data_IF_601475145910
#
_entry.id   IF_601475145910
#
_cell.length_a   1.000
_cell.length_b   1.000
_cell.length_c   1.000
_cell.angle_alpha   90.00
_cell.angle_beta   90.00
_cell.angle_gamma   90.00
#
_symmetry.space_group_name_H-M   'P 1'
#
loop_
_entity.id
_entity.type
_entity.pdbx_description
1 polymer ?
#
# COMPACT_ATOMS: atom_id res chain seq x y z
N UNK A 1 -7.82 -21.21 -6.33
CA UNK A 1 -9.26 -20.28 -6.34
C UNK A 1 -9.13 -18.78 -4.64
N UNK A 2 -8.94 -19.48 -3.76
CA UNK A 2 -9.12 -19.15 -2.26
C UNK A 2 -7.64 -17.99 -2.41
N UNK A 3 -6.60 -18.40 -2.54
CA UNK A 3 -5.91 -16.74 -2.84
C UNK A 3 -6.23 -15.56 -3.47
N UNK A 4 -6.91 -16.74 -4.89
CA UNK A 4 -7.06 -14.70 -5.85
C UNK A 4 -8.04 -14.48 -5.12
N UNK A 5 -9.30 -15.01 -4.46
CA UNK A 5 -10.22 -14.41 -3.50
C UNK A 5 -9.97 -13.53 -2.42
N UNK A 6 -8.95 -14.26 -1.54
CA UNK A 6 -8.59 -13.15 -0.60
C UNK A 6 -7.57 -12.09 -1.50
N UNK A 7 -6.78 -12.29 -2.43
CA UNK A 7 -6.35 -11.13 -2.82
C UNK A 7 -7.18 -10.30 -3.66
N UNK A 8 -8.63 -10.23 -4.06
CA UNK A 8 -9.46 -9.47 -4.64
C UNK A 8 -10.15 -8.75 -3.40
N UNK A 9 -10.83 -9.79 -2.70
CA UNK A 9 -11.10 -8.90 -1.41
C UNK A 9 -10.52 -7.97 -0.60
N UNK A 10 -8.76 -8.24 -0.29
CA UNK A 10 -7.96 -7.31 0.37
C UNK A 10 -8.29 -6.25 -0.17
N UNK A 11 -7.90 -6.09 -1.66
CA UNK A 11 -8.61 -5.36 -2.33
C UNK A 11 -9.38 -3.94 -2.30
N UNK A 12 -10.67 -4.70 -2.54
CA UNK A 12 -11.85 -4.06 -2.05
C UNK A 12 -11.52 -3.44 -0.99
N UNK A 13 -12.01 -4.25 0.21
CA UNK A 13 -12.34 -4.29 2.04
C UNK A 13 -11.01 -2.84 2.31
N UNK A 14 -9.60 -4.02 2.23
CA UNK A 14 -8.71 -3.50 3.02
C UNK A 14 -7.99 -1.77 2.60
N UNK A 15 -7.64 -2.19 0.88
CA UNK A 15 -7.32 -1.11 -0.20
C UNK A 15 -8.26 -0.33 -0.58
N UNK A 16 -9.55 -0.29 -0.20
CA UNK A 16 -10.67 0.43 -0.67
C UNK A 16 -10.45 0.86 -2.02
N UNK A 17 -9.89 -0.06 -3.38
CA UNK A 17 -9.37 0.51 -4.30
C UNK A 17 -10.59 0.65 -5.15
N UNK A 18 -9.80 1.66 -6.10
CA UNK A 18 -11.09 2.24 -6.67
C UNK A 18 -11.05 2.06 -7.97
N UNK A 19 -11.79 1.10 -9.49
CA UNK A 19 -11.60 0.84 -10.48
C UNK A 19 -12.82 1.08 -11.42
N UNK A 20 -12.38 1.75 -12.84
CA UNK A 20 -13.54 2.37 -13.45
C UNK A 20 -14.98 0.82 -14.04
N UNK A 21 -14.27 -0.66 -14.13
CA UNK A 21 -15.24 -1.46 -13.66
C UNK A 21 -15.21 -2.34 -12.28
N UNK A 22 -16.38 -1.93 -11.95
CA UNK A 22 -16.93 -2.77 -10.29
C UNK A 22 -17.10 -3.82 -10.30
N UNK A 23 -17.00 -5.02 -11.61
CA UNK A 23 -16.85 -6.19 -12.19
C UNK A 23 -15.98 -7.11 -11.57
N UNK A 24 -14.44 -6.23 -11.71
CA UNK A 24 -13.08 -6.72 -11.48
C UNK A 24 -12.89 -7.36 -9.49
N UNK A 25 -13.94 -6.85 -8.87
CA UNK A 25 -14.04 -7.35 -7.51
C UNK A 25 -14.84 -8.37 -7.13
N UNK A 26 -15.50 -8.75 -8.62
CA UNK A 26 -16.28 -10.31 -8.08
C UNK A 26 -15.95 -11.39 -8.56
N UNK A 27 -16.58 -12.50 -7.83
CA UNK A 27 -16.19 -13.68 -8.18
C UNK A 27 -17.23 -15.00 -9.15
N UNK A 28 -18.29 -14.18 -9.18
CA UNK A 28 -19.26 -14.65 -9.64
C UNK A 28 -20.65 -13.50 -10.42
N UNK A 29 -21.19 -13.97 -11.19
CA UNK A 29 -22.08 -12.96 -12.37
C UNK A 29 -23.05 -14.12 -12.53
N UNK A 30 -24.65 -13.62 -12.16
CA UNK A 30 -25.99 -14.26 -12.34
C UNK A 30 -26.09 -15.39 -11.40
N UNK A 31 -25.46 -15.60 -10.56
CA UNK A 31 -25.22 -17.24 -9.57
C UNK A 31 -24.14 -17.78 -10.36
N UNK A 32 -23.84 -17.81 -11.33
CA UNK A 32 -22.42 -18.33 -11.56
C UNK A 32 -21.02 -18.43 -11.32
N UNK A 33 -20.36 -19.31 -10.67
CA UNK A 33 -18.90 -18.79 -10.04
C UNK A 33 -18.02 -18.62 -11.54
N UNK A 34 -17.35 -17.41 -11.18
CA UNK A 34 -16.39 -17.72 -12.31
C UNK A 34 -15.17 -18.93 -12.36
N UNK A 35 -14.76 -19.08 -13.53
CA UNK A 35 -13.64 -19.84 -13.45
C UNK A 35 -12.30 -19.37 -13.25
N UNK A 36 -11.07 -20.22 -13.18
CA UNK A 36 -10.04 -19.45 -12.69
C UNK A 36 -9.58 -18.52 -13.46
N UNK A 37 -9.65 -18.56 -14.35
CA UNK A 37 -8.91 -17.58 -15.79
C UNK A 37 -9.78 -16.18 -15.29
N UNK A 38 -10.44 -15.97 -15.17
CA UNK A 38 -11.32 -14.34 -14.74
C UNK A 38 -10.71 -13.77 -13.46
N UNK A 39 -10.65 -14.57 -11.96
CA UNK A 39 -10.28 -13.75 -11.05
C UNK A 39 -8.63 -13.69 -11.47
N UNK A 40 -7.93 -13.91 -12.06
CA UNK A 40 -6.79 -13.67 -12.48
C UNK A 40 -6.27 -12.69 -13.52
N UNK A 41 -7.27 -12.67 -14.37
CA UNK A 41 -7.77 -11.23 -15.18
C UNK A 41 -7.96 -10.44 -14.42
N UNK A 42 -9.07 -10.17 -13.59
CA UNK A 42 -9.36 -9.38 -12.39
C UNK A 42 -8.26 -8.53 -11.47
N UNK A 43 -7.43 -9.82 -10.93
CA UNK A 43 -6.19 -8.88 -10.24
C UNK A 43 -5.21 -8.49 -11.26
N UNK A 44 -5.13 -8.79 -12.34
CA UNK A 44 -4.13 -8.70 -13.20
C UNK A 44 -4.20 -7.17 -13.60
N UNK A 45 -5.89 -6.71 -14.07
CA UNK A 45 -6.40 -5.42 -13.89
C UNK A 45 -6.39 -4.42 -13.18
N UNK A 46 -6.49 -4.78 -11.76
CA UNK A 46 -6.24 -4.27 -10.46
C UNK A 46 -4.82 -3.71 -10.20
N UNK A 47 -4.25 -4.50 -10.58
CA UNK A 47 -2.50 -4.05 -10.89
C UNK A 47 -2.22 -3.08 -11.13
N UNK A 48 -2.31 -3.21 -12.68
CA UNK A 48 -2.28 -2.70 -14.17
C UNK A 48 -2.98 -1.19 -13.58
N UNK A 49 -4.17 -0.94 -13.51
CA UNK A 49 -4.90 0.09 -12.72
C UNK A 49 -4.09 1.29 -11.79
N UNK A 50 -3.46 0.23 -10.75
CA UNK A 50 -2.76 0.68 -9.41
C UNK A 50 -1.70 1.14 -9.89
N UNK A 51 -0.59 0.57 -11.02
CA UNK A 51 0.86 1.30 -11.62
C UNK A 51 0.17 2.26 -12.31
N UNK A 52 -1.06 2.34 -13.42
CA UNK A 52 -1.01 4.20 -13.86
C UNK A 52 -1.61 5.03 -12.82
N UNK A 53 -2.59 4.59 -11.96
CA UNK A 53 -2.87 5.88 -11.04
C UNK A 53 -1.57 6.09 -10.54
N UNK A 54 -0.89 5.27 -10.03
CA UNK A 54 1.17 5.79 -9.42
C UNK A 54 1.13 6.16 -11.07
N UNK A 55 0.83 7.85 -11.70
CA UNK A 55 1.90 7.87 -12.17
C UNK A 55 3.02 8.91 -10.94
N UNK A 56 4.41 9.15 -11.75
CA UNK A 56 5.61 9.00 -10.61
C UNK A 56 5.33 10.75 -10.23
N UNK A 57 4.59 10.39 -9.10
CA UNK A 57 4.26 11.32 -8.37
C UNK A 57 5.81 10.94 -7.88
N UNK A 58 7.23 11.28 -7.46
CA UNK A 58 8.22 11.55 -7.17
C UNK A 58 8.22 10.54 -5.83
N UNK A 59 8.51 8.97 -6.30
CA UNK A 59 8.40 8.06 -4.81
C UNK A 59 9.45 8.85 -4.19
N UNK A 60 9.49 10.05 -3.40
CA UNK A 60 10.89 10.93 -3.35
C UNK A 60 10.88 9.91 -2.01
N UNK A 61 10.55 9.54 -1.18
CA UNK A 61 11.10 8.68 -0.01
C UNK A 61 11.08 7.17 -0.10
N UNK A 62 11.02 6.37 -1.29
CA UNK A 62 11.52 5.11 -1.82
C UNK A 62 12.47 4.69 -1.70
N UNK A 63 13.39 4.11 -1.29
CA UNK A 63 14.60 3.80 -0.69
C UNK A 63 15.36 4.68 0.71
N UNK A 64 15.01 5.84 0.93
CA UNK A 64 15.78 6.47 1.37
C UNK A 64 15.01 5.93 3.19
N UNK A 65 16.42 6.30 4.06
CA UNK A 65 16.41 5.81 4.79
C UNK A 65 15.37 6.90 6.00
N UNK A 66 15.08 7.09 7.10
CA UNK A 66 14.23 7.88 7.86
C UNK A 66 14.26 7.68 9.14
N UNK A 67 14.06 8.89 9.94
CA UNK A 67 13.89 8.97 11.46
C UNK A 67 12.42 8.98 11.20
N UNK A 68 11.59 8.47 11.89
CA UNK A 68 10.28 8.39 12.52
C UNK A 68 9.92 9.00 13.98
N UNK A 69 9.48 9.96 14.10
CA UNK A 69 9.25 10.16 15.50
C UNK A 69 7.71 9.59 15.59
N UNK A 70 7.68 8.63 16.68
CA UNK A 70 6.31 8.34 17.32
C UNK A 70 5.80 8.48 18.91
N UNK A 71 4.77 8.90 19.15
CA UNK A 71 4.56 8.91 20.66
C UNK A 71 4.07 7.26 21.02
N UNK A 72 5.25 6.95 22.16
CA UNK A 72 5.38 5.69 22.58
C UNK A 72 5.12 5.93 24.04
N UNK A 73 3.78 5.78 24.63
CA UNK A 73 3.85 5.93 26.30
C UNK A 73 3.55 7.56 26.40
N UNK A 74 3.30 8.22 25.47
CA UNK A 74 3.31 9.93 25.94
C UNK A 74 4.49 10.18 25.81
N UNK A 75 5.44 9.58 25.34
CA UNK A 75 7.05 9.50 24.97
C UNK A 75 6.99 10.19 23.23
N UNK A 76 7.76 11.34 22.83
CA UNK A 76 8.18 11.43 21.23
C UNK A 76 9.52 10.46 21.28
N UNK A 77 9.20 9.90 20.59
CA UNK A 77 10.15 8.45 20.61
C UNK A 77 10.53 8.43 18.89
N UNK A 78 12.05 8.62 18.72
CA UNK A 78 12.69 8.04 17.07
C UNK A 78 12.67 6.96 17.05
N UNK A 79 12.47 6.48 16.14
CA UNK A 79 12.36 5.40 15.00
C UNK A 79 13.32 4.96 13.87
N UNK A 80 14.44 4.54 13.72
CA UNK A 80 15.32 4.43 12.44
C UNK A 80 14.28 3.32 11.35
N UNK A 81 14.12 3.70 10.38
CA UNK A 81 13.69 3.30 9.33
C UNK A 81 13.88 3.12 7.97
N UNK A 82 13.77 2.20 7.09
CA UNK A 82 13.71 2.31 5.20
C UNK A 82 12.50 2.50 5.13
N UNK A 83 12.17 3.21 4.36
CA UNK A 83 11.35 3.13 3.40
C UNK A 83 11.52 1.78 1.79
N UNK A 84 10.56 0.85 1.71
CA UNK A 84 11.21 0.09 0.99
C UNK A 84 10.16 0.08 -0.28
N UNK A 85 8.88 0.70 -0.35
CA UNK A 85 7.96 0.52 -1.90
C UNK A 85 6.76 1.82 -1.51
N UNK A 86 5.98 2.40 -1.94
CA UNK A 86 5.10 2.89 -2.22
C UNK A 86 4.14 1.34 -2.34
N UNK A 87 2.88 1.82 -1.62
CA UNK A 87 1.92 0.94 -2.01
C UNK A 87 0.64 0.83 -3.09
N UNK A 88 0.98 -0.06 -3.75
CA UNK A 88 0.10 -0.13 -4.89
C UNK A 88 -1.35 0.27 -5.05
N UNK A 89 -1.52 1.34 -5.51
CA UNK A 89 -3.29 2.04 -5.68
C UNK A 89 -3.51 2.91 -4.84
N UNK A 90 -2.22 3.53 -4.19
CA UNK A 90 -2.30 4.24 -2.60
C UNK A 90 -1.24 5.16 -3.19
N UNK A 91 -1.26 6.15 -3.97
CA UNK A 91 0.24 6.67 -3.97
C UNK A 91 0.83 7.62 -3.22
N UNK A 92 0.17 7.85 -1.76
CA UNK A 92 0.23 8.45 -0.88
C UNK A 92 0.85 7.64 0.50
N UNK A 93 1.02 6.49 0.16
CA UNK A 93 0.90 5.57 1.28
C UNK A 93 2.28 4.64 0.88
N UNK A 94 2.86 4.28 1.87
CA UNK A 94 4.28 3.77 2.25
C UNK A 94 4.64 2.30 3.08
N UNK A 95 5.04 1.40 2.46
CA UNK A 95 5.95 0.76 3.00
C UNK A 95 6.83 0.50 3.87
N UNK A 96 7.23 0.46 5.16
CA UNK A 96 8.27 0.95 6.18
C UNK A 96 9.04 0.15 7.13
N UNK A 97 10.09 -0.13 6.98
CA UNK A 97 11.01 -1.45 8.15
C UNK A 97 11.53 -0.49 8.75
N UNK A 98 11.37 -1.12 10.22
CA UNK A 98 12.21 -0.27 11.27
C UNK A 98 13.39 -1.12 11.72
N UNK A 99 14.55 -1.02 12.50
CA UNK A 99 15.26 -1.53 12.82
C UNK A 99 15.87 -2.78 13.44
N UNK A 100 14.58 -2.37 14.60
CA UNK A 100 14.91 -3.10 15.75
C UNK A 100 13.56 -4.03 15.61
N UNK A 101 12.72 -4.15 14.16
CA UNK A 101 11.19 -4.87 14.33
C UNK A 101 11.43 -5.39 12.76
N UNK A 102 10.45 -6.88 12.77
CA UNK A 102 10.25 -7.60 11.36
C UNK A 102 9.17 -7.28 10.83
N UNK A 103 8.47 -6.32 11.30
CA UNK A 103 6.74 -6.12 10.53
C UNK A 103 6.96 -5.16 9.65
N UNK A 104 6.48 -4.99 8.45
CA UNK A 104 6.17 -3.83 7.89
C UNK A 104 5.01 -3.05 7.78
N UNK A 105 4.88 -1.92 8.09
CA UNK A 105 4.55 -0.71 8.80
C UNK A 105 3.92 0.34 7.23
N UNK A 106 2.66 0.49 7.29
CA UNK A 106 1.80 1.37 6.06
C UNK A 106 1.20 2.63 7.17
N UNK A 107 2.12 3.70 6.28
CA UNK A 107 1.99 5.02 6.58
C UNK A 107 1.58 5.92 5.60
N UNK A 108 1.41 6.96 5.27
CA UNK A 108 1.23 8.54 4.95
C UNK A 108 2.70 9.27 5.12
N UNK A 109 3.54 9.14 4.78
CA UNK A 109 4.66 9.68 4.64
C UNK A 109 4.69 10.97 4.61
N UNK A 110 4.13 11.57 3.71
CA UNK A 110 3.88 12.92 3.49
C UNK A 110 3.73 13.55 4.22
N UNK A 111 2.44 13.49 5.11
CA UNK A 111 1.90 14.16 5.83
C UNK A 111 2.79 14.47 7.57
N UNK A 112 3.32 13.19 8.10
CA UNK A 112 4.53 13.13 8.76
C UNK A 112 5.47 13.78 8.39
N UNK A 113 6.11 13.44 6.87
CA UNK A 113 7.54 14.39 7.04
C UNK A 113 6.55 16.08 6.61
N UNK A 114 5.71 16.72 6.48
CA UNK A 114 5.08 17.71 6.99
C UNK A 114 4.92 18.60 8.38
N UNK A 115 4.33 17.76 9.06
CA UNK A 115 4.55 17.24 10.47
C UNK A 115 5.41 17.75 11.18
N UNK A 116 6.93 17.28 10.29
CA UNK A 116 7.99 17.23 11.32
C UNK A 116 8.37 15.85 12.25
N UNK A 117 7.46 15.18 11.82
CA UNK A 117 7.62 13.62 12.56
C UNK A 117 8.28 12.24 12.06
N UNK A 118 8.82 13.25 10.69
CA UNK A 118 9.27 12.12 9.42
C UNK A 118 10.98 13.06 9.18
N UNK A 119 12.31 13.06 8.83
CA UNK A 119 13.28 13.23 8.69
C UNK A 119 13.61 11.92 7.37
N UNK A 120 14.42 12.63 6.53
CA UNK A 120 15.02 11.69 5.56
C UNK A 120 16.43 11.85 6.16
N UNK A 121 17.55 10.79 5.67
CA UNK A 121 18.74 10.59 6.79
C UNK A 121 19.68 10.45 5.22
N UNK A 122 19.76 11.88 4.98
CA UNK A 122 20.78 12.15 3.79
C UNK A 122 20.71 13.07 2.89
N UNK A 123 19.69 13.82 3.57
CA UNK A 123 19.75 15.71 2.97
C UNK A 123 20.92 16.50 3.59
#
# INVERSE_FOLDING_TARGET
MKALKTQIQFRKIVLQQKHNDKKVFQFSEKGKLYTLEQPTTNVKNLISSALQDSSPKDNIFVGEKVVHHQIVDGIRTPFNGLVISSVPGYADWYNVVYEDDTYVYVYKLNDHYVSGDLNIIGD
#
